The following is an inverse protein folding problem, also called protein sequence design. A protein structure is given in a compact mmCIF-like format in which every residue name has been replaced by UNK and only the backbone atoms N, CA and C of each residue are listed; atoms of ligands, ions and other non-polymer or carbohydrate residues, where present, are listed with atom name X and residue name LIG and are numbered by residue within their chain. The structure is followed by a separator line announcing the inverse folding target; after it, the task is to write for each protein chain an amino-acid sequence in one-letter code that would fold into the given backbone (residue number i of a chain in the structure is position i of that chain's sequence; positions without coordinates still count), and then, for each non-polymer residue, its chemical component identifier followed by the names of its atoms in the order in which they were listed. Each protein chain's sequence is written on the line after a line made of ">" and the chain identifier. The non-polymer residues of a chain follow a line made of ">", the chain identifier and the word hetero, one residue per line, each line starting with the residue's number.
data_IF_553924688435
#
_entry.id   IF_553924688435
#
_cell.length_a   1.000
_cell.length_b   1.000
_cell.length_c   1.000
_cell.angle_alpha   90.00
_cell.angle_beta   90.00
_cell.angle_gamma   90.00
#
_symmetry.space_group_name_H-M   'P 1'
#
loop_
_entity.id
_entity.type
_entity.pdbx_description
1 polymer ?
#
# COMPACT_ATOMS: atom_id res chain seq x y z
N UNK A 1 -43.29 -46.83 50.37
CA UNK A 1 -41.87 -46.86 50.50
C UNK A 1 -41.06 -46.10 49.90
N UNK A 2 -41.03 -44.79 50.76
CA UNK A 2 -39.96 -43.83 49.80
C UNK A 2 -39.02 -43.94 49.59
N UNK A 3 -38.23 -43.68 48.34
CA UNK A 3 -36.49 -43.39 48.42
C UNK A 3 -36.57 -42.44 47.51
N UNK A 4 -34.87 -41.87 47.74
CA UNK A 4 -34.79 -40.66 47.28
C UNK A 4 -34.21 -40.42 45.86
N UNK A 5 -34.91 -38.95 45.81
CA UNK A 5 -34.03 -38.15 44.12
C UNK A 5 -32.59 -37.94 44.38
N UNK A 6 -32.03 -37.84 43.07
CA UNK A 6 -30.90 -37.51 42.54
C UNK A 6 -31.23 -36.96 41.49
N UNK A 7 -31.22 -35.40 41.61
CA UNK A 7 -31.36 -34.81 39.74
C UNK A 7 -29.87 -34.25 39.99
N UNK A 8 -28.63 -34.57 39.52
CA UNK A 8 -27.69 -34.15 39.11
C UNK A 8 -27.51 -32.96 37.96
N UNK A 9 -27.94 -32.31 38.08
CA UNK A 9 -27.98 -30.64 37.56
C UNK A 9 -26.24 -30.53 36.67
N UNK A 10 -26.48 -31.09 35.72
CA UNK A 10 -25.49 -30.37 34.96
C UNK A 10 -25.28 -28.94 34.88
N UNK A 11 -24.33 -28.14 35.37
CA UNK A 11 -24.00 -26.63 35.08
C UNK A 11 -23.30 -26.94 33.84
N UNK A 12 -24.39 -26.48 32.88
CA UNK A 12 -23.92 -26.21 31.40
C UNK A 12 -22.71 -24.91 31.39
N UNK A 13 -21.56 -25.56 31.24
CA UNK A 13 -21.04 -24.27 30.95
C UNK A 13 -21.04 -24.02 29.63
N UNK A 14 -21.49 -22.90 29.21
CA UNK A 14 -21.02 -22.29 27.71
C UNK A 14 -20.13 -21.90 27.83
N UNK A 15 -18.78 -22.91 26.80
CA UNK A 15 -17.65 -22.10 26.85
C UNK A 15 -18.18 -21.08 25.13
N UNK A 16 -17.97 -19.72 25.54
CA UNK A 16 -18.11 -18.71 24.37
C UNK A 16 -16.54 -18.62 23.55
N UNK A 17 -16.59 -19.88 22.81
CA UNK A 17 -15.34 -20.44 22.33
C UNK A 17 -15.60 -18.76 21.16
N UNK A 18 -14.53 -17.82 21.50
CA UNK A 18 -14.64 -16.64 20.39
C UNK A 18 -14.01 -17.13 19.40
N UNK A 19 -14.32 -17.05 18.22
CA UNK A 19 -13.85 -17.93 17.20
C UNK A 19 -12.42 -16.78 16.71
N UNK A 20 -12.06 -17.03 16.44
CA UNK A 20 -10.77 -16.19 15.63
C UNK A 20 -11.14 -16.15 14.51
N UNK A 21 -11.39 -14.99 13.95
CA UNK A 21 -11.38 -14.23 12.36
C UNK A 21 -10.59 -14.98 11.42
N UNK A 22 -11.26 -16.03 10.83
CA UNK A 22 -10.28 -16.87 9.56
C UNK A 22 -10.19 -15.93 8.70
N UNK A 23 -8.94 -15.34 8.19
CA UNK A 23 -8.07 -15.16 7.74
C UNK A 23 -7.34 -15.11 6.73
N UNK A 24 -7.78 -15.09 5.57
CA UNK A 24 -6.99 -15.61 4.57
C UNK A 24 -6.53 -14.60 3.44
N UNK A 25 -5.58 -15.34 2.61
CA UNK A 25 -4.54 -13.98 1.73
C UNK A 25 -4.69 -14.14 0.41
N UNK A 26 -5.41 -12.93 -0.20
CA UNK A 26 -5.92 -13.12 -1.69
C UNK A 26 -4.53 -12.02 -2.64
N UNK A 27 -3.93 -12.14 -3.23
CA UNK A 27 -3.10 -11.71 -4.44
C UNK A 27 -3.61 -10.98 -5.32
N UNK A 28 -3.67 -9.78 -4.79
CA UNK A 28 -4.27 -9.00 -5.81
C UNK A 28 -3.67 -8.21 -7.02
N UNK A 29 -2.51 -8.26 -7.10
CA UNK A 29 -1.03 -8.11 -8.26
C UNK A 29 -0.06 -8.91 -7.72
N UNK A 30 0.85 -8.79 -9.30
CA UNK A 30 2.28 -9.50 -9.19
C UNK A 30 3.20 -8.20 -9.78
N UNK A 31 4.18 -8.97 -10.19
CA UNK A 31 5.24 -8.44 -11.11
C UNK A 31 5.82 -7.43 -10.59
N UNK A 32 6.03 -6.83 -9.50
CA UNK A 32 6.78 -5.47 -8.79
C UNK A 32 7.99 -6.15 -8.52
N UNK A 33 8.93 -5.22 -8.65
CA UNK A 33 10.54 -5.17 -8.57
C UNK A 33 10.49 -4.36 -7.46
N UNK A 34 11.08 -5.43 -6.16
CA UNK A 34 11.53 -4.79 -4.84
C UNK A 34 10.38 -3.66 -4.45
N UNK A 35 9.18 -4.21 -4.36
CA UNK A 35 7.91 -2.93 -3.22
C UNK A 35 8.05 -2.91 -2.23
N UNK A 36 7.95 -1.25 -2.10
CA UNK A 36 7.91 -0.70 -0.61
C UNK A 36 6.97 0.01 0.44
N UNK A 37 6.17 0.52 -0.22
CA UNK A 37 5.13 1.02 -0.43
C UNK A 37 3.51 1.26 -1.02
N UNK A 38 2.46 1.08 -0.61
CA UNK A 38 1.60 1.32 -1.31
C UNK A 38 0.25 2.11 -0.67
N UNK A 39 -0.07 3.18 -1.56
CA UNK A 39 -1.37 4.07 -1.47
C UNK A 39 -1.79 4.31 -2.33
N UNK A 40 -3.18 5.81 -1.93
CA UNK A 40 -3.97 6.20 -3.35
C UNK A 40 -4.74 7.34 -2.80
N UNK A 41 -4.65 8.13 -3.54
CA UNK A 41 -5.38 9.62 -3.56
C UNK A 41 -6.95 9.85 -3.11
N UNK A 42 -7.37 8.80 -2.73
CA UNK A 42 -8.45 8.87 -2.33
C UNK A 42 -9.96 8.12 -3.48
N UNK A 43 -9.16 7.75 -4.85
CA UNK A 43 -10.06 6.80 -5.06
C UNK A 43 -9.72 5.34 -5.39
N UNK A 44 -10.20 4.70 -6.07
CA UNK A 44 -9.69 2.94 -6.20
C UNK A 44 -8.39 3.06 -6.83
N UNK A 45 -7.50 3.41 -7.66
CA UNK A 45 -6.05 3.50 -8.07
C UNK A 45 -5.08 2.89 -6.99
N UNK A 46 -4.50 2.08 -6.98
CA UNK A 46 -3.19 1.63 -5.93
C UNK A 46 -1.84 1.91 -6.53
N UNK A 47 -1.14 2.79 -5.77
CA UNK A 47 0.25 3.50 -6.39
C UNK A 47 1.07 2.19 -5.65
N UNK A 48 1.68 1.59 -6.19
CA UNK A 48 2.82 0.83 -5.57
C UNK A 48 4.39 1.15 -5.80
N UNK A 49 5.11 1.74 -4.87
CA UNK A 49 6.33 1.94 -4.99
C UNK A 49 7.61 1.37 -5.24
N UNK A 50 8.23 1.17 -6.16
CA UNK A 50 9.23 0.13 -6.29
C UNK A 50 10.67 1.15 -5.76
N UNK A 51 11.79 0.30 -5.37
CA UNK A 51 12.36 1.20 -4.86
C UNK A 51 13.66 1.54 -5.65
N UNK A 52 13.66 1.22 -7.28
CA UNK A 52 14.73 1.33 -7.92
C UNK A 52 13.96 2.82 -8.14
N UNK A 53 12.68 3.54 -8.14
CA UNK A 53 12.18 4.85 -8.61
C UNK A 53 11.07 5.11 -9.36
N UNK A 54 10.25 3.68 -9.53
CA UNK A 54 8.88 4.17 -10.08
C UNK A 54 7.91 3.62 -9.23
N UNK A 55 7.03 4.32 -9.83
CA UNK A 55 5.72 4.48 -9.23
C UNK A 55 5.01 3.60 -9.93
N UNK A 56 3.95 2.48 -9.50
CA UNK A 56 3.53 1.43 -10.75
C UNK A 56 1.79 1.97 -10.12
N UNK A 57 0.67 1.91 -11.03
CA UNK A 57 -0.43 1.95 -10.80
C UNK A 57 -1.31 0.53 -10.59
N UNK A 58 -1.91 0.00 -9.83
CA UNK A 58 -2.78 -0.86 -9.84
C UNK A 58 -4.31 -0.40 -10.21
N UNK A 59 -5.32 -0.16 -11.16
CA UNK A 59 -6.28 0.38 -11.84
C UNK A 59 -7.69 -0.23 -10.84
N UNK A 60 -9.02 0.29 -11.49
CA UNK A 60 -9.85 -0.47 -10.94
C UNK A 60 -10.46 -1.57 -11.21
N UNK A 61 -9.59 -2.17 -12.10
CA UNK A 61 -10.36 -3.33 -12.35
C UNK A 61 -9.44 -4.63 -11.75
N UNK A 62 -7.94 -4.16 -11.16
CA UNK A 62 -6.88 -4.85 -10.49
C UNK A 62 -5.95 -4.97 -11.52
N UNK A 63 -5.86 -4.67 -12.69
CA UNK A 63 -4.71 -4.44 -13.27
C UNK A 63 -3.37 -3.73 -13.17
N UNK A 64 -2.32 -4.01 -12.83
CA UNK A 64 -0.94 -3.55 -13.22
C UNK A 64 -0.69 -2.72 -14.47
N UNK A 65 -1.15 -1.52 -14.67
CA UNK A 65 -0.93 -0.43 -15.74
C UNK A 65 0.85 -0.54 -16.21
N UNK A 66 1.07 -0.50 -17.58
CA UNK A 66 2.20 -1.16 -18.30
C UNK A 66 2.94 -0.14 -17.87
N UNK A 67 2.59 1.27 -17.82
CA UNK A 67 3.40 2.64 -17.88
C UNK A 67 3.48 3.08 -16.41
N UNK A 68 4.66 3.02 -15.73
CA UNK A 68 4.62 3.33 -14.31
C UNK A 68 3.81 4.74 -14.46
N UNK A 69 2.93 5.59 -13.24
CA UNK A 69 3.13 6.90 -12.83
C UNK A 69 3.97 7.71 -12.97
N UNK A 70 4.38 7.68 -12.12
CA UNK A 70 6.10 8.40 -12.31
C UNK A 70 7.44 7.49 -11.97
N UNK A 71 8.24 7.69 -13.03
CA UNK A 71 9.92 7.11 -13.46
C UNK A 71 10.68 8.08 -13.04
N UNK A 72 11.69 8.01 -11.78
CA UNK A 72 12.65 9.38 -11.81
C UNK A 72 13.64 8.28 -11.28
N UNK A 73 13.92 6.56 -11.54
CA UNK A 73 15.31 6.07 -11.42
C UNK A 73 16.61 6.84 -11.75
N UNK A 74 16.41 7.81 -12.88
CA UNK A 74 17.62 8.08 -12.91
C UNK A 74 18.12 9.36 -11.99
N UNK A 75 17.44 9.46 -11.20
CA UNK A 75 17.52 10.60 -9.94
C UNK A 75 17.89 9.87 -9.06
N UNK A 76 17.53 8.54 -8.90
CA UNK A 76 17.92 7.58 -7.61
C UNK A 76 18.94 6.64 -7.17
N UNK A 77 19.92 6.58 -6.56
CA UNK A 77 20.68 5.47 -5.60
C UNK A 77 19.82 4.55 -5.46
N UNK A 78 19.76 3.70 -5.76
CA UNK A 78 19.36 2.05 -5.51
C UNK A 78 19.77 0.86 -4.85
N UNK A 79 21.32 1.55 -4.99
CA UNK A 79 22.06 0.37 -5.29
C UNK A 79 22.16 -0.75 -3.43
N UNK A 80 21.89 0.72 -2.69
CA UNK A 80 22.82 0.01 -1.47
C UNK A 80 21.24 0.12 -0.52
N UNK A 81 21.32 -1.39 -0.01
CA UNK A 81 20.40 -1.20 1.39
C UNK A 81 19.21 -0.55 1.14
N UNK A 82 18.81 0.67 2.35
CA UNK A 82 17.52 1.13 2.48
C UNK A 82 17.35 2.26 1.47
N UNK A 83 18.49 2.82 0.69
CA UNK A 83 18.70 3.71 -0.96
C UNK A 83 17.31 3.11 -1.45
N UNK A 84 16.97 3.94 -2.38
CA UNK A 84 15.78 4.18 -3.33
C UNK A 84 14.37 4.85 -3.12
N UNK A 85 13.73 4.91 -3.93
CA UNK A 85 12.55 5.52 -3.47
C UNK A 85 11.98 5.06 -2.59
N UNK A 86 11.32 5.87 -1.23
CA UNK A 86 10.86 5.32 0.11
C UNK A 86 10.03 5.37 0.51
N UNK A 87 9.21 6.33 0.42
CA UNK A 87 7.88 6.65 0.70
C UNK A 87 6.82 7.38 -0.01
N UNK A 88 5.92 8.11 0.02
CA UNK A 88 5.11 8.64 -0.99
C UNK A 88 3.53 9.39 0.10
N UNK A 89 3.07 10.43 -0.58
CA UNK A 89 2.10 11.12 0.31
C UNK A 89 1.55 12.04 -0.80
N UNK A 90 0.01 11.98 -1.47
CA UNK A 90 -0.86 12.40 -1.85
C UNK A 90 -1.22 13.76 -1.05
N UNK A 91 -1.16 14.78 -1.63
CA UNK A 91 -1.76 16.21 -1.03
C UNK A 91 -3.18 15.66 -0.81
N UNK A 92 -3.49 16.65 0.62
CA UNK A 92 -5.10 16.28 0.62
C UNK A 92 -5.99 16.61 0.29
N UNK A 93 -5.75 17.93 -0.75
CA UNK A 93 -6.32 18.49 -2.16
C UNK A 93 -6.07 17.98 -3.11
N UNK A 94 -5.29 16.87 -3.36
CA UNK A 94 -5.29 16.20 -4.15
C UNK A 94 -5.70 15.92 -6.16
N UNK A 95 -6.94 15.72 -5.46
CA UNK A 95 -8.12 16.32 -7.00
C UNK A 95 -8.42 16.97 -7.15
N UNK A 96 -8.08 18.16 -6.29
CA UNK A 96 -8.06 19.61 -7.29
C UNK A 96 -6.82 20.26 -7.40
N UNK A 97 -5.26 19.86 -7.09
CA UNK A 97 -3.89 20.68 -6.84
C UNK A 97 -3.07 19.67 -7.57
N UNK A 98 -3.73 18.05 -7.82
CA UNK A 98 -2.48 17.03 -8.63
C UNK A 98 -1.30 17.02 -7.98
N UNK A 99 -1.10 17.32 -6.90
CA UNK A 99 0.26 17.72 -6.02
C UNK A 99 0.28 16.25 -4.94
N UNK A 100 1.38 15.39 -5.05
CA UNK A 100 2.10 14.45 -4.57
C UNK A 100 3.34 15.02 -4.02
N UNK A 101 4.17 13.86 -2.98
CA UNK A 101 5.20 14.35 -2.17
C UNK A 101 5.64 12.73 -2.08
N UNK A 102 7.40 12.93 -2.41
CA UNK A 102 7.96 11.62 -2.58
C UNK A 102 9.00 11.41 -1.70
N UNK A 103 9.78 10.83 -0.92
CA UNK A 103 11.13 10.46 -0.48
C UNK A 103 12.02 9.65 -0.75
N UNK A 104 13.08 10.04 -1.29
CA UNK A 104 14.12 8.87 -1.96
C UNK A 104 15.32 9.24 -1.46
N UNK A 105 16.04 8.44 -1.86
CA UNK A 105 17.93 9.09 -1.70
C UNK A 105 18.44 9.25 -3.19
N UNK A 106 18.83 9.99 -3.56
CA UNK A 106 19.40 10.92 -4.21
C UNK A 106 20.79 9.73 -4.96
N UNK A 107 21.52 10.60 -6.33
CA UNK A 107 22.58 9.63 -6.56
C UNK A 107 23.76 10.51 -5.73
N UNK A 108 23.77 11.62 -4.81
CA UNK A 108 24.32 12.01 -4.30
C UNK A 108 25.04 11.20 -2.92
N UNK A 109 23.87 10.52 -2.11
CA UNK A 109 23.36 9.63 -1.19
C UNK A 109 22.55 10.57 -0.14
N UNK A 110 22.43 11.64 -0.80
CA UNK A 110 21.38 12.57 0.46
C UNK A 110 19.75 11.85 0.62
N UNK A 111 18.95 12.39 1.37
CA UNK A 111 17.81 11.82 1.66
C UNK A 111 16.60 13.33 1.07
N UNK A 112 16.03 12.93 0.61
CA UNK A 112 15.30 14.20 -0.37
C UNK A 112 13.89 13.93 -0.46
N UNK A 113 13.28 14.93 -0.33
CA UNK A 113 12.10 15.18 -0.35
C UNK A 113 11.51 15.91 -1.20
N UNK A 114 10.59 15.82 -2.12
CA UNK A 114 10.45 15.88 -3.27
C UNK A 114 8.91 16.43 -4.04
N UNK A 115 8.74 17.62 -4.21
CA UNK A 115 6.93 17.11 -5.09
C UNK A 115 7.18 17.87 -6.00
N UNK A 116 5.85 16.50 -6.48
CA UNK A 116 5.88 16.53 -7.83
C UNK A 116 4.09 16.83 -8.10
N UNK A 117 4.10 16.80 -9.89
CA UNK A 117 2.44 17.12 -9.82
C UNK A 117 1.96 16.20 -10.62
N UNK A 118 0.73 15.34 -10.69
CA UNK A 118 -0.10 14.68 -11.89
C UNK A 118 -0.21 15.75 -13.41
N UNK A 119 0.07 15.09 -14.50
CA UNK A 119 -0.07 15.50 -15.90
C UNK A 119 -1.50 15.56 -16.07
N UNK A 120 -1.82 16.49 -17.10
CA UNK A 120 -3.15 16.37 -18.14
C UNK A 120 -3.54 14.74 -18.01
N UNK A 121 -2.76 13.64 -18.11
CA UNK A 121 -3.08 12.14 -17.53
C UNK A 121 -3.23 12.04 -16.08
N UNK A 122 -4.18 11.40 -15.61
CA UNK A 122 -4.15 11.38 -14.31
C UNK A 122 -3.35 9.97 -14.03
N UNK A 123 -3.05 9.08 -14.80
CA UNK A 123 -2.51 8.01 -14.40
C UNK A 123 -0.75 8.48 -14.93
N UNK A 124 -0.54 9.60 -15.19
CA UNK A 124 1.15 9.79 -15.60
C UNK A 124 1.46 11.34 -14.81
N UNK A 125 2.08 10.98 -13.94
CA UNK A 125 3.53 12.32 -13.51
C UNK A 125 3.93 13.08 -14.30
N UNK A 126 3.94 14.26 -13.97
CA UNK A 126 5.58 15.15 -15.09
C UNK A 126 6.43 15.01 -14.06
N UNK A 127 7.59 14.03 -14.70
CA UNK A 127 8.90 14.38 -13.50
C UNK A 127 9.65 15.12 -13.36
N UNK A 128 9.43 16.00 -14.02
CA UNK A 128 10.19 17.73 -14.33
C UNK A 128 9.41 18.72 -13.53
N UNK A 129 8.24 18.67 -12.83
CA UNK A 129 7.59 19.23 -12.13
C UNK A 129 7.95 20.36 -10.75
#
# INVERSE_FOLDING_TARGET
>A
MRLYAAVLMLLGFSISTLAQPQIELEPIASGFVSPLHITHPGDERLFVLERQGRVRIIDEAGDVLATPFLDIDDQIESGYQERGLLGMAFHPDYASNGYFYVSYTDNSGNSVISRFSVSADANLADPDS
#
